data_IF_073646170671
#
_entry.id   IF_073646170671
#
_cell.length_a   1.000
_cell.length_b   1.000
_cell.length_c   1.000
_cell.angle_alpha   90.00
_cell.angle_beta   90.00
_cell.angle_gamma   90.00
#
_symmetry.space_group_name_H-M   'P 1'
#
loop_
_entity.id
_entity.type
_entity.pdbx_description
1 polymer ?
#
# COMPACT_ATOMS: atom_id res chain seq x y z
N UNK A 1 2.51 14.18 -8.84
CA UNK A 1 1.15 13.71 -9.21
C UNK A 1 0.99 13.19 -7.55
N UNK A 2 -0.73 12.50 -7.39
CA UNK A 2 -0.88 12.26 -6.16
C UNK A 2 -0.28 10.94 -6.45
N UNK A 3 -0.21 10.07 -7.32
CA UNK A 3 0.47 8.57 -7.50
C UNK A 3 1.63 8.63 -7.28
N UNK A 4 2.61 9.79 -7.72
CA UNK A 4 4.00 9.66 -7.19
C UNK A 4 4.86 9.62 -5.30
N UNK A 5 3.38 10.50 -5.23
CA UNK A 5 3.73 10.36 -3.55
C UNK A 5 2.76 9.68 -2.56
N UNK A 6 2.21 8.44 -3.46
CA UNK A 6 0.84 7.68 -2.72
C UNK A 6 1.12 6.70 -1.49
N UNK A 7 2.96 6.30 -2.03
CA UNK A 7 3.33 5.17 -1.00
C UNK A 7 3.91 6.05 0.52
N UNK A 8 4.17 7.26 0.65
CA UNK A 8 4.44 7.90 1.29
C UNK A 8 3.15 8.92 2.23
N UNK A 9 2.73 8.71 1.46
CA UNK A 9 0.80 9.41 1.82
C UNK A 9 0.20 8.41 2.68
N UNK A 10 0.14 9.01 4.33
CA UNK A 10 -1.36 8.46 4.78
C UNK A 10 -2.60 7.83 4.01
N UNK A 11 -2.94 6.59 4.23
CA UNK A 11 -3.98 6.09 3.69
C UNK A 11 -5.03 5.19 4.53
N UNK A 12 -6.34 5.72 4.51
CA UNK A 12 -7.36 5.41 5.53
C UNK A 12 -8.04 3.72 5.09
N UNK A 13 -7.87 3.74 4.19
CA UNK A 13 -7.82 1.79 3.53
C UNK A 13 -7.94 0.94 5.06
N UNK A 14 -8.23 0.04 5.38
CA UNK A 14 -7.97 -1.07 6.74
C UNK A 14 -6.94 -1.60 6.74
N UNK A 15 -6.15 -1.89 5.07
CA UNK A 15 -5.10 -2.58 5.25
C UNK A 15 -3.95 -1.74 5.46
N UNK A 16 -3.48 -0.63 5.47
CA UNK A 16 -2.82 0.49 6.34
C UNK A 16 -3.30 1.23 7.76
N UNK A 17 -4.29 0.78 8.15
CA UNK A 17 -4.87 1.63 9.32
C UNK A 17 -4.20 3.02 10.27
N UNK A 18 -4.40 3.97 8.48
CA UNK A 18 -4.32 5.37 8.47
C UNK A 18 -2.87 5.75 7.92
N UNK A 19 -1.97 4.80 8.33
CA UNK A 19 -0.33 4.78 8.26
C UNK A 19 -0.15 5.14 6.62
N UNK A 20 1.17 5.06 5.90
CA UNK A 20 1.45 5.04 5.07
C UNK A 20 1.61 3.65 4.30
N UNK A 21 1.57 3.56 3.08
CA UNK A 21 1.71 2.09 2.65
C UNK A 21 3.40 2.21 3.07
N UNK A 22 3.99 2.61 2.79
CA UNK A 22 5.88 2.60 3.08
C UNK A 22 6.08 2.27 4.34
N UNK A 23 5.27 2.36 5.52
CA UNK A 23 5.13 1.61 7.23
C UNK A 23 5.16 0.63 6.90
N UNK A 24 4.15 -0.35 5.98
CA UNK A 24 3.58 -1.65 5.87
C UNK A 24 4.94 -2.60 4.92
N UNK A 25 5.58 -1.76 4.26
CA UNK A 25 6.64 -2.06 3.27
C UNK A 25 7.87 -2.47 4.00
N UNK A 26 8.37 -1.47 5.23
CA UNK A 26 9.10 -1.50 5.67
C UNK A 26 8.79 -2.82 7.29
N UNK A 27 8.00 -3.03 7.21
CA UNK A 27 7.56 -3.71 8.31
C UNK A 27 8.33 -4.90 8.59
N UNK A 28 9.71 -5.27 7.37
CA UNK A 28 10.19 -6.52 7.61
C UNK A 28 9.78 -7.79 7.38
N UNK A 29 8.46 -7.73 6.41
CA UNK A 29 7.94 -9.25 5.84
C UNK A 29 8.32 -9.51 5.01
N UNK A 30 8.59 -9.43 3.98
CA UNK A 30 8.32 -10.30 2.32
C UNK A 30 6.66 -10.49 1.51
N UNK A 31 6.03 -10.99 2.67
CA UNK A 31 4.33 -10.48 2.56
C UNK A 31 4.04 -9.35 2.39
N UNK A 32 4.30 -8.17 3.31
CA UNK A 32 4.33 -7.21 3.03
C UNK A 32 3.72 -6.46 1.69
N UNK A 33 4.92 -6.73 0.53
CA UNK A 33 5.30 -6.83 -0.49
C UNK A 33 4.15 -7.04 -1.60
N UNK A 34 3.98 -8.01 -0.92
CA UNK A 34 2.53 -8.83 -1.82
C UNK A 34 1.39 -8.43 -1.93
N UNK A 35 0.98 -7.95 -0.27
CA UNK A 35 -0.20 -7.71 0.04
C UNK A 35 -0.48 -6.03 -0.59
N UNK A 36 0.53 -5.15 -0.59
CA UNK A 36 0.41 -3.75 -1.03
C UNK A 36 0.54 -3.87 -2.43
N UNK A 37 0.60 -5.03 -2.95
CA UNK A 37 1.03 -5.22 -4.92
C UNK A 37 -0.98 -5.47 -4.89
N UNK A 38 -1.09 -6.60 -4.23
CA UNK A 38 -2.53 -7.24 -4.30
C UNK A 38 -3.46 -5.99 -4.08
N UNK A 39 -3.52 -5.17 -3.16
CA UNK A 39 -4.08 -4.07 -3.09
C UNK A 39 -4.12 -3.01 -4.48
N UNK A 40 -2.92 -2.69 -5.07
CA UNK A 40 -2.99 -2.02 -6.08
C UNK A 40 -3.48 -2.55 -7.46
N UNK A 41 -3.69 -3.69 -7.69
CA UNK A 41 -3.80 -4.49 -8.73
C UNK A 41 -5.52 -4.32 -8.62
N UNK A 42 -5.96 -5.05 -7.08
CA UNK A 42 -7.68 -4.57 -7.31
C UNK A 42 -8.06 -2.95 -7.23
N UNK A 43 -7.25 -1.96 -7.16
CA UNK A 43 -8.07 -1.03 -7.33
C UNK A 43 -7.53 -0.35 -8.80
N UNK A 44 -6.63 -1.27 -9.39
CA UNK A 44 -6.44 -1.12 -10.96
C UNK A 44 -7.69 -1.66 -11.31
N UNK A 45 -8.48 -2.12 -11.10
CA UNK A 45 -9.23 -3.03 -11.69
C UNK A 45 -9.05 -4.68 -12.39
N UNK A 46 -7.92 -4.90 -11.81
CA UNK A 46 -7.10 -6.07 -12.04
C UNK A 46 -7.52 -7.45 -11.08
N UNK A 47 -7.21 -8.36 -12.06
CA UNK A 47 -6.60 -9.81 -11.22
C UNK A 47 -5.44 -10.40 -12.77
#
# INVERSE_FOLDING_TARGET
>A
TLADQWLSTPNDNPLFNGTAPLDRLLAGQVVDLAMVRNFLDAERGGW
#
